data_IF_922921738187
#
_entry.id   IF_922921738187
#
_cell.length_a   1.000
_cell.length_b   1.000
_cell.length_c   1.000
_cell.angle_alpha   90.00
_cell.angle_beta   90.00
_cell.angle_gamma   90.00
#
_symmetry.space_group_name_H-M   'P 1'
#
loop_
_entity.id
_entity.type
_entity.pdbx_description
1 polymer ?
#
# COMPACT_ATOMS: atom_id res chain seq x y z
N UNK A 1 5.54 7.23 -22.51
CA UNK A 1 4.43 6.83 -21.29
C UNK A 1 4.28 5.58 -21.18
N UNK A 2 3.95 5.35 -19.71
CA UNK A 2 3.68 3.99 -18.97
C UNK A 2 2.32 3.81 -19.10
N UNK A 3 2.08 2.42 -19.08
CA UNK A 3 1.05 1.67 -18.88
C UNK A 3 1.25 0.78 -18.06
N UNK A 4 0.74 0.14 -16.77
CA UNK A 4 0.43 -0.40 -15.69
C UNK A 4 -0.73 -1.46 -16.08
N UNK A 5 -0.73 -3.09 -15.40
CA UNK A 5 -1.72 -3.56 -15.38
C UNK A 5 -1.38 -4.86 -14.19
N UNK A 6 -2.24 -5.34 -13.62
CA UNK A 6 -2.32 -6.45 -12.18
C UNK A 6 -2.65 -7.54 -12.94
N UNK A 7 -1.41 -8.42 -13.58
CA UNK A 7 -1.96 -10.08 -14.37
C UNK A 7 -2.56 -11.20 -12.64
N UNK A 8 -3.28 -11.79 -13.13
CA UNK A 8 -4.22 -12.25 -12.28
C UNK A 8 -3.88 -14.20 -12.68
N UNK A 9 -3.42 -13.74 -13.86
CA UNK A 9 -2.91 -15.00 -15.19
C UNK A 9 -1.74 -16.04 -15.20
N UNK A 10 -0.88 -15.15 -14.44
CA UNK A 10 0.47 -15.74 -14.07
C UNK A 10 1.35 -14.79 -15.10
N UNK A 11 2.13 -14.84 -14.88
CA UNK A 11 3.85 -13.89 -15.45
C UNK A 11 3.63 -14.00 -17.29
N UNK A 12 3.65 -14.61 -17.36
CA UNK A 12 3.68 -15.09 -19.04
C UNK A 12 2.96 -14.30 -20.05
N UNK A 13 1.11 -14.37 -19.88
CA UNK A 13 0.77 -13.84 -20.67
C UNK A 13 0.64 -12.55 -21.38
N UNK A 14 0.84 -11.61 -20.43
CA UNK A 14 1.15 -10.37 -20.72
C UNK A 14 2.35 -9.91 -21.16
N UNK A 15 3.50 -10.68 -20.91
CA UNK A 15 4.52 -10.20 -21.30
C UNK A 15 4.69 -10.16 -22.42
N UNK A 16 3.92 -11.68 -23.11
CA UNK A 16 4.03 -11.47 -24.98
C UNK A 16 3.59 -10.38 -25.37
N UNK A 17 2.80 -10.29 -24.60
CA UNK A 17 2.17 -8.38 -25.47
C UNK A 17 2.51 -7.38 -25.02
N UNK A 18 4.04 -7.74 -24.10
CA UNK A 18 4.94 -5.94 -24.07
C UNK A 18 4.49 -5.91 -22.66
N UNK A 19 3.81 -6.10 -22.05
CA UNK A 19 3.50 -5.44 -20.52
C UNK A 19 4.83 -6.35 -19.52
N UNK A 20 5.75 -6.17 -19.83
CA UNK A 20 6.70 -7.26 -19.00
C UNK A 20 6.58 -7.05 -17.35
N UNK A 21 6.88 -8.36 -16.65
CA UNK A 21 6.54 -8.17 -14.97
C UNK A 21 7.44 -7.37 -14.62
N UNK A 22 7.24 -6.84 -13.32
CA UNK A 22 8.14 -6.08 -12.68
C UNK A 22 7.85 -6.71 -10.98
N UNK A 23 8.84 -7.15 -10.78
CA UNK A 23 9.03 -7.89 -9.33
C UNK A 23 8.70 -6.88 -8.23
N UNK A 24 7.85 -7.48 -7.22
CA UNK A 24 6.73 -7.31 -6.08
C UNK A 24 6.72 -7.92 -5.49
N UNK A 25 7.29 -7.07 -3.81
CA UNK A 25 7.35 -7.94 -2.68
C UNK A 25 5.94 -7.18 -2.08
N UNK A 26 5.20 -8.09 -1.14
CA UNK A 26 4.58 -7.88 -0.23
C UNK A 26 4.87 -8.21 1.33
N UNK A 27 4.86 -7.42 2.28
CA UNK A 27 4.93 -7.55 3.63
C UNK A 27 3.07 -8.14 4.24
N UNK A 28 3.34 -8.99 5.19
CA UNK A 28 2.01 -9.45 5.75
C UNK A 28 1.74 -9.74 6.96
N UNK A 29 0.96 -9.30 7.85
CA UNK A 29 0.67 -9.49 9.36
C UNK A 29 -0.76 -10.82 9.16
N UNK A 30 -0.22 -11.04 9.94
CA UNK A 30 -1.34 -12.35 10.52
C UNK A 30 -2.14 -11.72 11.52
N UNK A 31 -3.52 -11.16 11.71
CA UNK A 31 -4.45 -10.54 12.45
C UNK A 31 -4.49 -11.22 14.04
N UNK A 32 -4.50 -12.48 13.98
CA UNK A 32 -4.56 -13.42 15.21
C UNK A 32 -2.98 -13.54 15.25
N UNK A 33 -1.50 -13.36 15.03
CA UNK A 33 -0.78 -14.07 15.61
C UNK A 33 -0.70 -13.20 16.92
N UNK A 34 0.16 -14.07 17.67
CA UNK A 34 -0.12 -13.19 19.20
C UNK A 34 0.76 -12.01 19.52
N UNK A 35 1.99 -11.64 18.95
CA UNK A 35 2.75 -10.42 18.66
C UNK A 35 1.97 -9.34 17.68
N UNK A 36 1.41 -9.51 16.81
CA UNK A 36 0.66 -8.54 16.18
C UNK A 36 -0.89 -8.37 16.89
N UNK A 37 -1.16 -8.93 18.02
CA UNK A 37 -2.10 -9.06 19.22
C UNK A 37 -1.78 -7.97 20.30
N UNK A 38 -0.56 -7.63 20.45
CA UNK A 38 0.19 -7.24 21.55
C UNK A 38 -0.31 -5.49 21.60
N UNK A 39 -1.47 -4.97 21.96
CA UNK A 39 -1.20 -3.54 22.48
C UNK A 39 -0.70 -3.24 23.67
N UNK A 40 0.68 -2.43 23.11
CA UNK A 40 0.66 -1.55 23.65
C UNK A 40 0.58 -0.25 23.50
N UNK A 41 -0.32 0.25 25.07
CA UNK A 41 -0.92 1.15 25.58
C UNK A 41 0.30 2.50 25.42
N UNK A 42 1.35 2.52 24.69
CA UNK A 42 2.17 3.43 25.23
C UNK A 42 1.95 4.32 23.58
N UNK A 43 1.31 5.85 24.42
CA UNK A 43 1.77 7.26 24.21
C UNK A 43 0.33 7.64 23.49
N UNK A 44 -0.13 8.42 23.25
CA UNK A 44 -1.54 9.85 22.71
C UNK A 44 -0.53 10.50 21.78
N UNK A 45 0.15 9.52 20.58
CA UNK A 45 -0.52 10.52 19.49
C UNK A 45 -1.20 10.83 18.87
N UNK A 46 -1.95 11.79 18.60
CA UNK A 46 -3.19 12.19 18.21
C UNK A 46 -2.96 11.38 16.71
N UNK A 47 -3.95 10.45 16.18
CA UNK A 47 -3.90 9.52 15.56
C UNK A 47 -5.31 10.64 15.03
N UNK A 48 -5.16 10.84 13.44
CA UNK A 48 -6.20 11.42 12.92
C UNK A 48 -6.77 10.12 11.57
N UNK A 49 -8.37 10.41 12.15
CA UNK A 49 -8.60 8.87 11.03
C UNK A 49 -9.21 9.97 9.59
N UNK A 50 -8.55 9.14 8.46
CA UNK A 50 -8.82 9.34 6.96
C UNK A 50 -10.22 8.69 7.05
N UNK A 51 -11.28 9.96 5.80
CA UNK A 51 -12.13 8.91 5.52
C UNK A 51 -12.02 9.83 3.80
N UNK A 52 -13.15 9.12 3.26
CA UNK A 52 -13.62 10.10 1.77
C UNK A 52 -13.81 10.94 1.59
N UNK A 53 -13.67 11.75 2.49
CA UNK A 53 -14.88 13.12 2.24
C UNK A 53 -13.85 14.26 1.43
N UNK A 54 -13.94 15.80 1.71
CA UNK A 54 -13.81 16.44 0.73
C UNK A 54 -12.00 16.91 0.84
N UNK A 55 -11.76 16.66 1.75
CA UNK A 55 -10.23 17.05 2.29
C UNK A 55 -9.77 15.89 1.68
N UNK A 56 -10.09 14.71 1.51
CA UNK A 56 -9.68 13.36 1.11
C UNK A 56 -8.22 13.57 -0.16
N UNK A 57 -8.87 14.09 -1.19
CA UNK A 57 -8.75 14.91 -2.71
C UNK A 57 -7.37 15.66 -2.65
N UNK A 58 -7.40 16.85 -1.56
CA UNK A 58 -6.39 17.48 -1.06
C UNK A 58 -5.40 16.97 -0.27
N UNK A 59 -5.57 15.94 0.57
CA UNK A 59 -4.24 14.78 1.02
C UNK A 59 -3.99 14.47 -0.14
N UNK A 60 -4.21 13.92 -0.42
CA UNK A 60 -3.41 13.12 -1.45
C UNK A 60 -2.76 13.81 -2.60
N UNK A 61 -3.58 14.68 -3.00
CA UNK A 61 -2.35 16.04 -3.54
C UNK A 61 -1.25 16.53 -3.09
N UNK A 62 -1.14 16.70 -1.94
CA UNK A 62 -0.13 16.86 -1.21
C UNK A 62 0.70 15.64 -1.27
N UNK A 63 0.18 14.44 -1.25
CA UNK A 63 1.14 13.20 -1.03
C UNK A 63 1.59 13.17 -2.50
N UNK A 64 1.07 13.34 -3.36
CA UNK A 64 1.32 13.45 -4.66
C UNK A 64 2.47 14.23 -5.22
N UNK A 65 2.75 15.52 -4.68
CA UNK A 65 3.28 16.61 -5.14
C UNK A 65 5.06 15.99 -4.21
N UNK A 66 4.83 15.32 -3.00
CA UNK A 66 5.91 14.56 -2.47
C UNK A 66 6.84 13.18 -3.47
N UNK A 67 5.76 12.50 -3.70
CA UNK A 67 5.73 11.38 -4.99
C UNK A 67 6.75 12.05 -6.20
N UNK A 68 6.27 13.04 -6.36
CA UNK A 68 6.94 13.92 -7.50
C UNK A 68 8.15 14.52 -7.04
N UNK A 69 8.18 15.08 -5.93
CA UNK A 69 9.87 15.70 -5.39
C UNK A 69 10.70 14.09 -5.41
N UNK A 70 10.18 13.06 -4.89
CA UNK A 70 11.51 12.19 -4.62
C UNK A 70 11.09 11.34 -6.46
N UNK A 71 10.48 11.65 -6.88
CA UNK A 71 10.78 11.08 -8.75
C UNK A 71 11.80 11.42 -9.13
N UNK A 72 12.14 13.43 -8.91
CA UNK A 72 12.67 13.93 -9.26
C UNK A 72 14.30 14.15 -8.47
N UNK A 73 14.53 13.44 -7.56
CA UNK A 73 15.96 12.99 -6.25
C UNK A 73 17.17 12.70 -7.40
N UNK A 74 17.93 12.86 -6.76
CA UNK A 74 19.30 12.05 -6.85
C UNK A 74 19.03 10.58 -6.91
N UNK A 75 18.26 9.96 -6.42
CA UNK A 75 18.05 8.46 -6.10
C UNK A 75 17.86 8.05 -6.87
N UNK A 76 17.08 8.56 -8.24
CA UNK A 76 17.22 7.88 -9.72
C UNK A 76 18.53 8.72 -10.57
N UNK A 77 19.23 9.04 -10.10
CA UNK A 77 20.24 9.80 -11.13
C UNK A 77 20.65 8.04 -12.23
N UNK A 78 21.00 8.58 -13.25
CA UNK A 78 21.20 7.92 -14.33
C UNK A 78 20.23 6.52 -14.79
N UNK A 79 19.25 6.58 -13.97
CA UNK A 79 18.23 5.52 -14.00
C UNK A 79 16.62 6.52 -14.28
N UNK A 80 15.57 5.72 -15.30
CA UNK A 80 14.51 6.16 -15.52
C UNK A 80 13.75 5.92 -14.88
N UNK A 81 12.88 5.99 -14.29
CA UNK A 81 11.79 6.33 -13.15
C UNK A 81 10.61 6.63 -13.48
N UNK A 82 9.69 5.76 -12.89
CA UNK A 82 8.18 6.31 -12.81
C UNK A 82 7.38 6.27 -11.44
N UNK A 83 6.11 6.81 -11.34
CA UNK A 83 5.42 6.67 -10.23
C UNK A 83 3.58 6.78 -10.63
N UNK A 84 2.87 6.09 -10.79
CA UNK A 84 1.41 6.26 -10.59
C UNK A 84 1.30 6.89 -9.11
N UNK A 85 0.36 7.71 -10.19
CA UNK A 85 -0.26 9.04 -8.62
C UNK A 85 -1.62 8.29 -7.84
N UNK A 86 -1.92 8.26 -6.76
CA UNK A 86 -2.67 7.74 -6.21
C UNK A 86 -3.46 8.72 -6.26
N UNK A 87 -5.12 8.71 -7.10
CA UNK A 87 -6.60 9.35 -7.20
C UNK A 87 -7.17 8.88 -5.83
N UNK A 88 -8.36 9.99 -6.12
CA UNK A 88 -9.54 9.76 -4.99
C UNK A 88 -10.48 8.38 -5.76
N UNK A 89 -10.17 8.77 -7.05
CA UNK A 89 -11.34 7.38 -7.80
C UNK A 89 -10.83 5.81 -7.67
N UNK A 90 -9.14 6.20 -7.79
CA UNK A 90 -8.61 4.45 -7.50
C UNK A 90 -9.14 3.98 -6.20
N UNK A 91 -8.74 4.87 -5.05
CA UNK A 91 -9.01 4.19 -3.86
C UNK A 91 -10.35 3.83 -3.50
N UNK A 92 -11.22 5.26 -3.40
CA UNK A 92 -13.02 5.17 -3.73
C UNK A 92 -13.54 4.15 -4.21
N UNK A 93 -12.93 3.77 -5.15
CA UNK A 93 -13.39 2.31 -6.31
C UNK A 93 -12.83 1.21 -5.05
N UNK A 94 -11.82 0.97 -4.71
CA UNK A 94 -11.72 -0.21 -3.31
C UNK A 94 -12.48 -0.12 -2.74
N UNK A 95 -11.99 0.87 -1.68
CA UNK A 95 -13.00 1.18 -0.67
C UNK A 95 -14.69 0.52 -1.12
N UNK A 96 -15.23 1.26 -1.74
CA UNK A 96 -16.69 1.11 -1.99
C UNK A 96 -16.65 -0.73 -2.31
N UNK A 97 -15.66 -1.39 -2.89
CA UNK A 97 -16.35 -2.22 -2.71
C UNK A 97 -15.92 -3.14 -1.77
N UNK A 98 -15.39 -2.93 -0.98
CA UNK A 98 -15.06 -3.48 1.07
C UNK A 98 -16.62 -2.71 1.73
N UNK A 99 -17.16 -1.54 1.31
CA UNK A 99 -18.57 -1.30 1.93
C UNK A 99 -19.67 -2.15 1.56
N UNK A 100 -19.40 -2.35 0.22
CA UNK A 100 -20.65 -3.38 -0.72
C UNK A 100 -20.44 -4.92 0.32
N UNK A 101 -19.46 -5.30 0.03
CA UNK A 101 -19.40 -6.78 0.37
C UNK A 101 -19.43 -6.52 2.12
N UNK A 102 -18.97 -5.98 3.16
CA UNK A 102 -19.57 -5.53 4.35
C UNK A 102 -21.10 -5.34 4.02
N UNK A 103 -21.91 -5.03 3.29
CA UNK A 103 -23.01 -4.84 3.48
C UNK A 103 -24.33 -6.16 3.09
N UNK A 104 -23.51 -6.75 1.84
CA UNK A 104 -24.02 -7.83 1.57
C UNK A 104 -23.57 -9.69 2.63
N UNK A 105 -22.85 -8.96 3.45
CA UNK A 105 -22.16 -10.14 4.31
C UNK A 105 -22.97 -9.71 5.89
N UNK A 106 -24.13 -8.86 5.94
CA UNK A 106 -24.60 -8.36 7.05
C UNK A 106 -23.38 -8.19 7.86
N UNK A 107 -22.36 -7.31 8.15
CA UNK A 107 -21.27 -6.65 9.35
C UNK A 107 -22.87 -5.80 9.59
N UNK A 108 -22.79 -5.61 11.37
CA UNK A 108 -23.29 -4.36 11.85
C UNK A 108 -22.84 -3.19 11.96
N UNK A 109 -21.57 -3.05 11.16
CA UNK A 109 -21.06 -1.84 11.11
C UNK A 109 -20.51 -2.15 9.60
N UNK A 110 -20.24 -0.89 8.84
CA UNK A 110 -19.65 -0.73 7.58
C UNK A 110 -18.94 0.18 7.63
N UNK A 111 -17.33 -0.13 6.86
CA UNK A 111 -16.30 0.29 6.30
C UNK A 111 -16.52 1.99 6.39
N UNK A 112 -16.33 3.11 6.94
CA UNK A 112 -16.48 4.65 7.22
C UNK A 112 -14.95 5.40 7.12
N UNK A 113 -13.86 4.56 7.68
CA UNK A 113 -12.50 5.20 7.57
C UNK A 113 -11.58 4.44 6.45
N UNK A 114 -11.01 4.73 5.63
CA UNK A 114 -10.19 4.47 4.73
C UNK A 114 -8.45 5.14 5.20
N UNK A 115 -8.28 5.20 6.09
CA UNK A 115 -6.71 5.37 6.76
C UNK A 115 -6.83 5.65 8.20
N UNK A 116 -5.44 5.88 8.19
CA UNK A 116 -4.89 6.68 9.63
C UNK A 116 -3.72 7.81 9.19
N UNK A 117 -3.98 9.02 10.08
CA UNK A 117 -2.71 9.69 9.76
C UNK A 117 -2.30 10.71 11.05
N UNK A 118 -0.63 10.23 11.71
CA UNK A 118 0.07 11.41 12.26
C UNK A 118 -0.12 12.68 11.80
N UNK A 119 0.55 12.82 10.44
CA UNK A 119 0.90 14.12 10.34
C UNK A 119 1.07 13.54 8.20
N UNK A 120 1.49 14.54 7.22
CA UNK A 120 1.52 14.10 5.95
C UNK A 120 2.62 13.27 5.80
N UNK A 121 3.49 13.46 6.40
CA UNK A 121 5.05 12.13 6.40
C UNK A 121 4.87 10.75 7.01
N UNK A 122 3.66 10.88 7.63
CA UNK A 122 3.33 9.47 8.63
C UNK A 122 1.93 9.28 8.85
N UNK A 123 1.35 8.42 7.49
CA UNK A 123 0.00 7.76 7.24
C UNK A 123 -0.16 6.26 7.03
N UNK A 124 -1.15 5.53 7.03
CA UNK A 124 -1.69 4.24 6.21
C UNK A 124 -3.17 4.80 5.36
N UNK A 125 -3.22 4.68 4.36
CA UNK A 125 -4.37 4.20 3.47
C UNK A 125 -4.88 2.70 3.26
N UNK A 126 -5.64 2.45 3.32
CA UNK A 126 -6.51 1.01 3.64
C UNK A 126 -7.68 1.11 3.08
N UNK A 127 -7.91 -0.43 2.33
CA UNK A 127 -8.93 -0.84 1.33
C UNK A 127 -9.51 -2.37 2.17
N UNK A 128 -10.41 -2.15 2.25
CA UNK A 128 -11.34 -4.05 3.22
C UNK A 128 -11.69 -5.22 2.00
N UNK A 129 -10.68 -5.99 1.89
CA UNK A 129 -10.75 -7.23 0.68
C UNK A 129 -11.85 -8.14 1.19
N UNK A 130 -12.88 -8.00 1.91
CA UNK A 130 -13.65 -9.29 2.78
C UNK A 130 -13.51 -10.72 2.09
N UNK A 131 -13.64 -10.62 0.72
CA UNK A 131 -13.67 -11.90 -0.16
C UNK A 131 -12.10 -12.67 -0.34
N UNK A 132 -11.13 -11.72 0.19
CA UNK A 132 -10.15 -11.99 0.40
C UNK A 132 -10.04 -12.31 1.89
N UNK A 133 -10.43 -12.02 2.98
CA UNK A 133 -9.89 -11.84 4.50
C UNK A 133 -9.42 -10.81 4.65
N UNK A 134 -8.86 -9.78 3.95
CA UNK A 134 -7.29 -9.51 3.45
C UNK A 134 -7.90 -7.88 3.83
N UNK A 135 -6.96 -7.02 5.15
CA UNK A 135 -6.88 -5.77 5.17
C UNK A 135 -5.70 -4.89 3.96
N UNK A 136 -5.82 -4.67 2.68
CA UNK A 136 -4.93 -3.91 1.62
C UNK A 136 -4.45 -2.40 2.24
N UNK A 137 -3.11 -2.29 2.48
CA UNK A 137 -2.65 -0.78 2.85
C UNK A 137 -2.17 -0.71 1.61
N UNK A 138 -3.01 0.23 0.60
CA UNK A 138 -3.09 0.84 -0.54
C UNK A 138 -2.03 1.65 -0.66
N UNK A 139 -2.08 2.69 0.14
CA UNK A 139 -0.89 3.68 0.52
C UNK A 139 -0.16 3.60 1.69
N UNK A 140 1.14 3.95 1.97
CA UNK A 140 1.72 4.09 2.94
C UNK A 140 3.03 4.86 2.93
N UNK A 141 3.15 5.41 3.73
CA UNK A 141 3.48 6.90 4.20
C UNK A 141 4.48 6.70 5.78
N UNK A 142 5.89 5.45 5.65
CA UNK A 142 6.41 4.94 7.23
C UNK A 142 7.57 6.10 7.04
N UNK A 143 7.98 6.69 8.20
CA UNK A 143 9.13 7.34 7.94
C UNK A 143 10.13 6.18 8.51
N UNK A 144 11.09 6.12 7.51
CA UNK A 144 12.00 5.24 7.60
C UNK A 144 13.30 5.43 8.30
N UNK A 145 13.31 6.86 8.60
CA UNK A 145 14.82 7.23 9.55
C UNK A 145 14.66 8.07 11.28
N UNK A 146 15.20 8.47 11.86
CA UNK A 146 14.90 9.47 13.33
C UNK A 146 14.47 8.30 14.12
N UNK A 147 14.08 9.13 15.27
CA UNK A 147 14.34 8.45 16.82
C UNK A 147 13.08 7.92 16.86
N UNK A 148 12.23 8.56 15.99
CA UNK A 148 10.65 8.46 16.70
C UNK A 148 10.06 7.12 15.70
N UNK A 149 11.01 6.61 14.35
CA UNK A 149 10.50 6.07 13.04
C UNK A 149 9.40 4.76 13.18
N UNK A 150 10.18 3.72 14.20
CA UNK A 150 9.82 2.60 14.39
C UNK A 150 8.36 2.58 15.74
N UNK A 151 8.29 3.97 16.52
CA UNK A 151 7.13 3.84 16.74
C UNK A 151 6.50 4.59 16.38
N UNK A 152 6.69 5.53 15.50
CA UNK A 152 5.30 5.92 14.61
C UNK A 152 4.71 4.93 13.93
N UNK A 153 5.86 3.93 12.75
CA UNK A 153 5.14 2.47 12.57
C UNK A 153 4.72 1.66 13.05
N UNK A 154 4.92 1.66 15.01
CA UNK A 154 4.16 0.88 15.04
C UNK A 154 2.68 1.54 15.78
N UNK A 155 2.63 2.57 15.79
CA UNK A 155 1.14 3.11 16.05
C UNK A 155 0.27 3.16 14.51
N UNK A 156 0.94 3.28 13.64
CA UNK A 156 -0.20 3.28 12.27
C UNK A 156 -0.41 1.74 12.09
N UNK A 157 0.51 0.70 11.99
CA UNK A 157 0.22 -0.57 11.81
C UNK A 157 -0.47 -0.72 13.03
N UNK A 158 -0.83 -0.42 14.25
CA UNK A 158 -1.39 -1.27 15.50
C UNK A 158 -3.54 -0.84 15.17
N UNK A 159 -3.40 0.82 14.37
CA UNK A 159 -4.88 1.17 13.73
C UNK A 159 -5.10 0.43 12.74
N UNK A 160 -4.52 -0.10 11.57
CA UNK A 160 -4.42 -1.27 10.82
C UNK A 160 -4.89 -2.83 11.27
N UNK A 161 -4.50 -3.24 12.10
CA UNK A 161 -4.62 -4.38 12.68
C UNK A 161 -6.16 -4.09 13.51
N UNK A 162 -6.47 -2.91 14.60
CA UNK A 162 -7.69 -2.50 15.49
C UNK A 162 -8.65 -3.06 13.83
N UNK A 163 -8.68 -2.08 12.79
CA UNK A 163 -9.62 -2.19 11.62
C UNK A 163 -9.94 -3.62 11.32
N UNK A 164 -8.78 -4.35 11.18
CA UNK A 164 -8.87 -5.89 10.51
C UNK A 164 -9.69 -6.30 11.56
N UNK A 165 -9.41 -6.65 12.67
CA UNK A 165 -10.13 -7.60 13.62
C UNK A 165 -11.74 -6.45 13.82
N UNK A 166 -11.46 -5.59 14.14
CA UNK A 166 -13.09 -4.85 13.63
C UNK A 166 -14.02 -5.43 12.75
N UNK A 167 -13.58 -5.48 11.33
CA UNK A 167 -13.83 -6.65 10.14
C UNK A 167 -13.65 -7.76 9.76
N UNK A 168 -13.23 -8.60 11.03
CA UNK A 168 -12.81 -10.24 11.40
C UNK A 168 -12.00 -10.80 9.91
N UNK A 169 -11.27 -9.69 9.34
CA UNK A 169 -10.00 -10.01 8.19
C UNK A 169 -8.60 -11.08 9.10
N UNK A 170 -8.56 -11.48 8.62
CA UNK A 170 -7.48 -12.43 8.54
C UNK A 170 -5.87 -12.33 8.75
N UNK A 171 -5.65 -11.12 7.66
CA UNK A 171 -4.38 -10.49 7.41
C UNK A 171 -4.38 -8.97 7.14
N UNK A 172 -3.02 -8.09 6.97
CA UNK A 172 -2.80 -7.30 6.21
C UNK A 172 -2.29 -7.62 5.07
N UNK A 173 -2.24 -6.93 4.41
CA UNK A 173 -1.31 -7.11 3.10
C UNK A 173 -0.80 -5.65 2.94
N UNK A 174 0.47 -5.51 2.46
CA UNK A 174 1.40 -4.25 2.02
C UNK A 174 2.43 -4.63 1.15
N UNK A 175 1.78 -3.71 -0.27
CA UNK A 175 2.83 -3.93 -1.38
C UNK A 175 3.71 -2.95 -1.25
N UNK A 176 4.83 -3.63 -2.26
CA UNK A 176 5.86 -2.49 -2.31
C UNK A 176 6.54 -2.26 -0.26
N UNK A 177 6.48 -3.02 0.13
CA UNK A 177 6.94 -2.87 1.89
C UNK A 177 7.91 -1.98 1.96
N UNK A 178 7.84 -0.54 2.61
CA UNK A 178 8.77 0.67 3.04
C UNK A 178 9.64 -0.33 3.95
N UNK A 179 11.53 0.06 4.13
CA UNK A 179 11.94 -0.72 4.21
C UNK A 179 12.29 -0.97 5.77
N UNK A 180 11.48 -0.09 6.77
CA UNK A 180 11.44 -0.01 8.39
C UNK A 180 10.46 -0.80 8.57
N UNK A 181 9.67 -1.45 7.68
CA UNK A 181 9.25 -2.72 8.00
C UNK A 181 10.26 -3.96 8.84
N UNK A 182 11.27 -3.93 8.05
CA UNK A 182 12.34 -4.73 8.38
C UNK A 182 13.25 -4.65 9.58
N UNK A 183 13.19 -3.14 10.04
CA UNK A 183 13.85 -2.88 11.25
C UNK A 183 13.71 -3.97 12.38
N UNK A 184 14.60 -4.30 13.70
CA UNK A 184 14.40 -4.66 14.62
C UNK A 184 13.32 -4.52 15.54
N UNK A 185 13.53 -2.96 15.59
CA UNK A 185 12.53 -2.06 16.70
C UNK A 185 10.84 -2.58 16.00
N UNK A 186 10.66 -2.54 15.22
CA UNK A 186 9.39 -3.30 14.53
C UNK A 186 9.21 -4.24 14.54
N UNK A 187 10.06 -5.20 14.17
CA UNK A 187 10.12 -6.50 14.41
C UNK A 187 9.99 -7.24 15.42
N UNK A 188 10.31 -6.62 16.84
CA UNK A 188 10.00 -6.98 17.60
C UNK A 188 8.76 -6.64 18.43
N UNK A 189 7.92 -6.39 17.89
CA UNK A 189 6.99 -6.27 18.55
C UNK A 189 5.52 -7.09 16.85
N UNK A 190 5.70 -6.69 15.83
CA UNK A 190 5.08 -7.27 14.74
C UNK A 190 5.89 -8.80 14.27
N UNK A 191 5.39 -9.30 14.28
CA UNK A 191 5.70 -10.84 13.32
C UNK A 191 4.62 -10.29 11.82
N UNK A 192 6.04 -9.80 10.86
CA UNK A 192 5.55 -9.52 9.78
C UNK A 192 6.52 -10.65 8.73
N UNK A 193 5.77 -10.99 7.85
CA UNK A 193 6.16 -12.00 6.93
C UNK A 193 6.62 -11.40 5.09
N UNK A 194 7.53 -11.13 4.94
CA UNK A 194 7.70 -11.05 3.23
C UNK A 194 8.12 -11.74 2.60
N UNK A 195 6.76 -11.36 1.64
CA UNK A 195 6.57 -12.94 0.48
C UNK A 195 6.82 -12.39 -1.09
N UNK A 196 7.21 -13.08 -1.96
CA UNK A 196 7.27 -13.30 -3.32
C UNK A 196 5.72 -12.53 -3.75
N UNK A 197 4.93 -11.96 -4.43
CA UNK A 197 3.50 -12.01 -4.59
C UNK A 197 3.40 -13.14 -5.86
N UNK A 198 2.96 -13.84 -6.10
CA UNK A 198 2.12 -14.98 -7.18
C UNK A 198 0.85 -14.51 -7.69
N UNK A 199 0.06 -13.40 -6.65
CA UNK A 199 -1.51 -13.01 -7.45
C UNK A 199 -1.05 -11.69 -8.12
N UNK A 200 -1.70 -10.83 -8.51
CA UNK A 200 -1.76 -9.91 -9.30
C UNK A 200 -0.66 -9.43 -9.76
N UNK A 201 -0.12 -9.54 -10.32
CA UNK A 201 1.42 -9.48 -10.48
C UNK A 201 1.46 -8.11 -11.72
N UNK A 202 2.31 -7.25 -10.82
CA UNK A 202 2.57 -5.93 -11.26
C UNK A 202 3.38 -5.97 -12.37
N UNK A 203 2.62 -5.41 -13.83
CA UNK A 203 3.17 -5.52 -14.73
C UNK A 203 3.44 -4.00 -15.81
N UNK A 204 4.11 -3.73 -16.14
CA UNK A 204 4.26 -2.24 -16.82
C UNK A 204 4.67 -2.48 -18.41
N UNK A 205 4.60 -1.81 -19.46
CA UNK A 205 4.87 -1.07 -20.70
C UNK A 205 5.57 -0.23 -20.88
N UNK A 206 6.26 0.50 -21.56
CA UNK A 206 6.71 1.62 -21.78
C UNK A 206 6.52 2.12 -23.70
N UNK A 207 5.58 3.01 -23.82
CA UNK A 207 5.59 2.64 -24.92
C UNK A 207 6.72 4.65 -25.38
N UNK A 208 6.89 4.46 -26.75
CA UNK A 208 8.28 5.29 -27.32
C UNK A 208 10.13 5.12 -27.24
N UNK A 209 9.95 3.94 -26.59
CA UNK A 209 11.16 3.15 -26.90
C UNK A 209 11.48 2.74 -27.97
N UNK A 210 11.88 3.27 -29.13
CA UNK A 210 12.43 2.48 -29.98
C UNK A 210 13.43 1.85 -29.94
N UNK A 211 13.45 0.36 -30.08
CA UNK A 211 14.80 -0.55 -30.72
C UNK A 211 14.70 -1.52 -29.74
N UNK A 212 14.33 -1.78 -28.72
CA UNK A 212 15.03 -3.18 -27.66
C UNK A 212 13.57 -3.57 -27.09
N UNK A 213 13.61 -4.41 -27.42
CA UNK A 213 12.63 -5.67 -26.18
C UNK A 213 13.03 -6.12 -25.31
N UNK A 214 13.93 -6.20 -24.91
CA UNK A 214 15.05 -6.05 -23.66
C UNK A 214 15.63 -5.32 -22.80
N UNK A 215 15.40 -3.87 -23.21
CA UNK A 215 15.13 -2.47 -22.33
C UNK A 215 14.82 -2.59 -21.08
N UNK A 216 15.65 -2.25 -19.92
CA UNK A 216 15.40 -3.02 -18.71
C UNK A 216 14.04 -1.36 -18.45
N UNK A 217 13.71 -2.27 -17.48
CA UNK A 217 12.36 -1.22 -17.20
C UNK A 217 12.02 -0.12 -16.31
N UNK A 218 12.06 0.87 -16.47
CA UNK A 218 12.21 2.21 -15.41
C UNK A 218 11.90 1.46 -14.34
N UNK A 219 12.52 1.75 -12.99
CA UNK A 219 11.92 2.06 -11.48
C UNK A 219 10.44 2.52 -11.44
N UNK A 220 9.56 1.38 -11.07
CA UNK A 220 8.22 1.56 -10.17
C UNK A 220 8.61 2.60 -9.12
N UNK A 221 8.15 3.43 -8.71
CA UNK A 221 8.56 4.09 -7.15
C UNK A 221 6.69 4.00 -6.99
N UNK A 222 7.00 3.45 -5.91
CA UNK A 222 5.30 3.04 -4.91
C UNK A 222 4.80 2.30 -5.50
N UNK A 223 5.19 0.95 -6.04
CA UNK A 223 4.24 0.35 -6.36
C UNK A 223 3.50 -0.78 -5.73
N UNK A 224 2.45 0.08 -4.86
CA UNK A 224 1.67 -0.20 -4.44
C UNK A 224 -0.08 -0.71 -5.01
N UNK A 225 -0.93 -1.09 -4.47
CA UNK A 225 -2.01 -1.44 -5.07
C UNK A 225 -3.27 -0.51 -5.18
N UNK A 226 -2.79 0.24 -5.96
CA UNK A 226 -3.94 1.25 -6.21
C UNK A 226 -3.86 1.75 -7.91
N UNK A 227 -2.59 1.49 -8.56
CA UNK A 227 -3.24 1.47 -9.75
C UNK A 227 -4.11 0.71 -10.94
N UNK A 228 -5.01 0.56 -10.15
CA UNK A 228 -6.30 -0.04 -11.07
C UNK A 228 -7.23 1.14 -11.08
N UNK A 229 -6.91 1.21 -12.90
CA UNK A 229 -7.84 2.29 -13.48
C UNK A 229 -7.98 1.57 -14.96
#
# INVERSE_FOLDING_TARGET
MVSVLYSDIGPTYYDKLGWKLYPSKMATLDVANPLNIKHNNDSAAELESLTLDENFHSFLHADNARLVTELSSDQFEGREAFVILPTRDSIEWQFCIGVYFAQAQEYEELPCRCGVKIDEDAFIIWCHNLKASTLNLVRTRLPESGKNAAKTTHLLLNEALKEARMFRLKKIAIWDPPSILADDKVRSQFEIQFVERDDSLSSAMVFGQRGDVNAALPHWLANEKFAWV
#
